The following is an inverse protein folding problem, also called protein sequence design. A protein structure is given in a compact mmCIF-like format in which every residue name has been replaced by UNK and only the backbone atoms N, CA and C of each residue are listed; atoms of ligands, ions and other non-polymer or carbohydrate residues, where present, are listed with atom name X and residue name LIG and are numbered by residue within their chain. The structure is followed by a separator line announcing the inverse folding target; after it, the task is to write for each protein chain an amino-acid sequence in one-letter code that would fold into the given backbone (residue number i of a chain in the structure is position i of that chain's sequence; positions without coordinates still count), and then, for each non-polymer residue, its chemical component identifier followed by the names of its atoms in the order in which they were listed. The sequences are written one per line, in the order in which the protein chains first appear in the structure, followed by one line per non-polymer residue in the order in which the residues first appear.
data_IF_907852641385
#
_entry.id   IF_907852641385
#
_cell.length_a   1.000
_cell.length_b   1.000
_cell.length_c   1.000
_cell.angle_alpha   90.00
_cell.angle_beta   90.00
_cell.angle_gamma   90.00
#
_symmetry.space_group_name_H-M   'P 1'
#
loop_
_entity.id
_entity.type
_entity.pdbx_description
1 polymer ?
#
# COMPACT_ATOMS: atom_id res chain seq x y z
N UNK A 1 -6.04 -12.14 -22.44
CA UNK A 1 -5.95 -13.38 -22.29
C UNK A 1 -6.01 -12.89 -20.40
N UNK A 2 -7.25 -13.16 -19.21
CA UNK A 2 -7.39 -12.95 -18.46
C UNK A 2 -6.56 -13.84 -17.18
N UNK A 3 -6.08 -14.94 -17.27
CA UNK A 3 -6.01 -16.03 -16.75
C UNK A 3 -4.43 -16.31 -16.86
N UNK A 4 -3.51 -16.04 -15.67
CA UNK A 4 -1.93 -16.53 -15.60
C UNK A 4 -1.77 -17.27 -14.77
N UNK A 5 -1.38 -18.62 -15.04
CA UNK A 5 -1.39 -19.68 -14.04
C UNK A 5 -0.47 -19.70 -13.20
N UNK A 6 0.94 -18.99 -13.32
CA UNK A 6 1.68 -18.63 -12.25
C UNK A 6 1.32 -17.98 -11.17
N UNK A 7 0.84 -16.51 -11.46
CA UNK A 7 0.05 -15.78 -10.48
C UNK A 7 -0.80 -16.25 -9.95
N UNK A 8 -2.06 -17.32 -10.54
CA UNK A 8 -2.73 -17.71 -9.63
C UNK A 8 -1.99 -18.44 -8.58
N UNK A 9 -1.05 -19.93 -8.92
CA UNK A 9 -0.52 -20.52 -7.97
C UNK A 9 0.19 -19.97 -6.51
N UNK A 10 1.16 -18.63 -7.42
CA UNK A 10 1.16 -17.79 -6.64
C UNK A 10 0.70 -17.10 -5.01
N UNK A 11 -0.35 -16.77 -5.72
CA UNK A 11 -1.59 -15.80 -5.17
C UNK A 11 -2.35 -17.40 -3.83
N UNK A 12 -2.43 -18.31 -4.38
CA UNK A 12 -2.77 -19.61 -3.02
C UNK A 12 -1.78 -20.08 -2.40
N UNK A 13 -0.41 -20.15 -2.88
CA UNK A 13 0.43 -20.15 -2.13
C UNK A 13 0.41 -18.98 -0.89
N UNK A 14 0.49 -17.53 -1.44
CA UNK A 14 0.14 -16.36 -0.84
C UNK A 14 -0.70 -16.84 0.86
N UNK A 15 -2.01 -17.17 0.41
CA UNK A 15 -3.03 -17.54 0.91
C UNK A 15 -3.02 -18.16 1.84
N UNK A 16 -2.62 -19.76 1.47
CA UNK A 16 -2.06 -20.76 2.70
C UNK A 16 -1.15 -20.50 2.97
N UNK A 17 -0.36 -19.71 3.22
CA UNK A 17 0.56 -19.32 4.55
C UNK A 17 -0.01 -17.69 5.23
N UNK A 18 -0.81 -17.23 4.46
CA UNK A 18 -1.99 -16.59 5.66
C UNK A 18 -2.90 -17.42 6.51
N UNK A 19 -2.96 -18.57 5.60
CA UNK A 19 -4.51 -19.37 7.11
C UNK A 19 -3.15 -19.68 7.96
N UNK A 20 -1.75 -20.17 7.57
CA UNK A 20 -1.08 -21.14 8.43
C UNK A 20 -0.74 -20.16 9.77
N UNK A 21 -0.42 -18.86 8.83
CA UNK A 21 -0.41 -17.61 10.18
C UNK A 21 -1.77 -17.77 11.49
N UNK A 22 -2.80 -17.60 10.60
CA UNK A 22 -3.69 -17.59 11.70
C UNK A 22 -3.70 -19.00 12.45
N UNK A 23 -3.45 -20.13 12.38
CA UNK A 23 -3.45 -21.37 12.91
C UNK A 23 -2.61 -21.64 13.37
N UNK A 24 -1.18 -21.06 13.54
CA UNK A 24 -0.28 -21.43 14.38
C UNK A 24 0.42 -19.96 14.34
N UNK A 25 -0.11 -19.74 15.87
CA UNK A 25 0.80 -18.39 16.23
C UNK A 25 2.42 -18.87 16.99
N UNK A 26 2.66 -19.81 16.90
CA UNK A 26 3.70 -20.82 17.60
C UNK A 26 5.04 -20.06 17.06
N UNK A 27 4.56 -20.14 15.46
CA UNK A 27 6.11 -20.15 14.35
C UNK A 27 5.78 -19.03 13.68
N UNK A 28 5.89 -17.66 14.78
CA UNK A 28 5.32 -15.85 13.90
C UNK A 28 6.56 -15.68 13.07
N UNK A 29 7.67 -15.83 13.96
CA UNK A 29 8.79 -15.28 12.73
C UNK A 29 9.27 -15.73 11.63
N UNK A 30 9.06 -17.44 12.03
CA UNK A 30 10.02 -18.43 10.60
C UNK A 30 8.69 -18.39 9.64
N UNK A 31 7.09 -17.79 9.57
CA UNK A 31 6.16 -17.56 9.29
C UNK A 31 5.83 -16.46 8.18
N UNK A 32 6.55 -15.53 9.18
CA UNK A 32 6.97 -14.10 8.20
C UNK A 32 7.92 -14.48 7.30
N UNK A 33 9.13 -14.83 7.50
CA UNK A 33 10.20 -14.74 6.42
C UNK A 33 9.95 -15.89 5.94
N UNK A 34 9.42 -16.91 5.25
CA UNK A 34 8.41 -17.51 4.76
C UNK A 34 7.60 -17.35 3.54
N UNK A 35 6.50 -16.34 3.97
CA UNK A 35 5.81 -15.29 3.65
C UNK A 35 6.43 -14.15 3.10
N UNK A 36 7.68 -13.58 3.15
CA UNK A 36 8.49 -12.57 2.26
C UNK A 36 9.11 -13.22 1.21
N UNK A 37 10.15 -14.11 1.42
CA UNK A 37 10.50 -15.02 0.23
C UNK A 37 9.58 -15.59 -0.45
N UNK A 38 8.26 -15.91 -0.46
CA UNK A 38 7.54 -16.53 -0.87
C UNK A 38 7.03 -15.46 -2.06
N UNK A 39 6.65 -13.99 -1.01
CA UNK A 39 6.34 -13.19 -2.03
C UNK A 39 7.02 -12.68 -2.97
N UNK A 40 8.31 -12.50 -2.59
CA UNK A 40 9.24 -11.65 -3.72
C UNK A 40 9.97 -12.71 -4.54
N UNK A 41 10.10 -14.28 -4.35
CA UNK A 41 10.38 -15.10 -5.23
C UNK A 41 9.19 -15.23 -6.50
N UNK A 42 8.07 -15.08 -5.64
CA UNK A 42 6.70 -15.44 -6.64
C UNK A 42 6.67 -14.22 -7.52
N UNK A 43 7.22 -13.06 -6.70
CA UNK A 43 7.17 -11.95 -7.73
C UNK A 43 7.90 -11.83 -8.75
N UNK A 44 9.34 -12.69 -8.81
CA UNK A 44 10.35 -13.13 -9.85
C UNK A 44 9.94 -13.52 -10.75
N UNK A 45 9.69 -15.39 -10.75
CA UNK A 45 8.62 -16.30 -11.27
C UNK A 45 7.92 -15.53 -12.44
N UNK A 46 6.48 -14.92 -11.57
CA UNK A 46 5.90 -14.06 -12.40
C UNK A 46 6.21 -13.03 -13.52
N UNK A 47 6.89 -12.44 -13.08
CA UNK A 47 7.17 -11.34 -14.09
C UNK A 47 8.56 -11.17 -14.57
N UNK A 48 9.51 -11.87 -14.04
CA UNK A 48 10.75 -11.90 -14.59
C UNK A 48 11.47 -10.49 -14.57
N UNK A 49 11.11 -9.55 -13.69
CA UNK A 49 11.82 -8.17 -13.54
C UNK A 49 11.79 -8.20 -11.85
N UNK A 50 12.60 -6.93 -11.96
CA UNK A 50 12.45 -6.76 -10.31
C UNK A 50 12.20 -5.59 -10.35
N UNK A 51 11.41 -4.65 -11.37
CA UNK A 51 11.29 -3.26 -11.39
C UNK A 51 10.10 -3.02 -10.27
N UNK A 52 8.90 -4.08 -9.31
CA UNK A 52 8.32 -3.59 -8.09
C UNK A 52 8.43 -4.86 -7.28
N UNK A 53 9.69 -5.53 -6.35
CA UNK A 53 9.70 -6.54 -5.69
C UNK A 53 9.28 -5.88 -4.24
N UNK A 54 9.93 -4.34 -4.39
CA UNK A 54 9.51 -3.90 -2.68
C UNK A 54 8.32 -3.70 -2.46
N UNK A 55 7.26 -2.88 -3.65
CA UNK A 55 6.18 -2.92 -3.32
C UNK A 55 5.19 -4.31 -2.89
N UNK A 56 5.42 -5.55 -3.15
CA UNK A 56 5.55 -6.84 -3.06
C UNK A 56 5.95 -6.85 -1.51
N UNK A 57 7.22 -6.62 -1.16
CA UNK A 57 7.60 -6.81 -0.24
C UNK A 57 7.01 -6.05 1.28
N UNK A 58 6.55 -5.04 0.66
CA UNK A 58 5.50 -4.00 1.44
C UNK A 58 4.03 -4.35 1.79
N UNK A 59 3.43 -5.28 0.68
CA UNK A 59 2.34 -5.96 0.39
C UNK A 59 1.96 -6.42 1.43
N UNK A 60 3.26 -7.68 1.60
CA UNK A 60 3.08 -9.02 2.25
C UNK A 60 3.49 -8.79 3.75
N UNK A 61 4.64 -7.86 4.56
CA UNK A 61 4.40 -7.51 5.42
C UNK A 61 3.35 -6.79 6.27
N UNK A 62 2.69 -5.65 5.43
CA UNK A 62 1.42 -5.41 5.92
C UNK A 62 0.39 -6.08 6.45
N UNK A 63 -0.04 -7.11 4.86
CA UNK A 63 -1.27 -8.00 5.20
C UNK A 63 -0.85 -9.13 6.45
N UNK A 64 0.70 -9.48 6.72
CA UNK A 64 0.72 -10.03 7.78
C UNK A 64 0.69 -9.49 9.05
N UNK A 65 1.19 -8.33 8.97
CA UNK A 65 0.43 -7.11 10.50
C UNK A 65 -1.00 -6.99 10.37
N UNK A 66 -1.63 -6.67 9.71
CA UNK A 66 -3.14 -6.78 9.42
C UNK A 66 -3.92 -7.67 10.21
N UNK A 67 -3.71 -9.25 10.00
CA UNK A 67 -3.97 -10.39 10.22
C UNK A 67 -4.13 -10.99 11.91
N UNK A 68 -2.76 -10.15 12.08
CA UNK A 68 -2.85 -10.27 13.88
C UNK A 68 -3.90 -8.85 14.10
N UNK A 69 -4.18 -8.27 13.80
CA UNK A 69 -5.07 -6.69 14.44
C UNK A 69 -6.19 -6.88 14.11
N UNK A 70 -6.51 -7.91 12.95
CA UNK A 70 -8.12 -8.13 13.11
C UNK A 70 -8.54 -9.34 14.26
N UNK A 71 -9.34 -9.50 14.81
CA UNK A 71 -9.76 -10.41 16.19
C UNK A 71 -10.68 -11.57 15.38
N UNK A 72 -11.54 -11.24 14.37
CA UNK A 72 -12.59 -12.12 14.37
C UNK A 72 -12.11 -13.25 13.01
N UNK A 73 -12.30 -14.40 13.41
CA UNK A 73 -11.92 -15.33 12.36
C UNK A 73 -12.30 -15.10 11.14
N UNK A 74 -14.06 -14.89 11.04
CA UNK A 74 -14.95 -14.76 9.58
C UNK A 74 -13.84 -13.36 9.12
N UNK A 75 -13.74 -12.41 9.68
CA UNK A 75 -12.68 -11.29 9.01
C UNK A 75 -11.60 -11.65 8.55
N UNK A 76 -10.60 -12.62 9.28
CA UNK A 76 -9.48 -12.87 9.07
C UNK A 76 -9.95 -13.86 7.31
N UNK A 77 -10.63 -14.59 7.18
CA UNK A 77 -10.84 -15.19 6.28
C UNK A 77 -11.09 -14.71 4.88
N UNK A 78 -12.36 -13.69 5.10
CA UNK A 78 -12.46 -12.69 4.37
C UNK A 78 -11.41 -12.16 3.80
N UNK A 79 -10.37 -11.50 4.44
CA UNK A 79 -9.19 -10.66 4.33
C UNK A 79 -8.00 -11.56 3.23
N UNK A 80 -7.78 -12.44 3.95
CA UNK A 80 -7.11 -13.37 3.43
C UNK A 80 -7.47 -13.54 1.85
N UNK A 81 -9.02 -13.89 1.66
CA UNK A 81 -9.25 -14.07 -0.10
C UNK A 81 -9.31 -12.69 -0.88
N UNK A 82 -9.34 -11.33 -0.09
CA UNK A 82 -9.12 -10.33 -0.63
C UNK A 82 -7.71 -10.11 -0.97
N UNK A 83 -6.62 -10.05 0.15
CA UNK A 83 -5.27 -10.19 0.21
C UNK A 83 -4.76 -11.10 -1.46
N UNK A 84 -5.31 -12.32 -1.51
CA UNK A 84 -4.81 -13.03 -2.40
C UNK A 84 -5.30 -12.45 -3.84
N UNK A 85 -6.38 -11.93 -3.67
CA UNK A 85 -6.96 -11.48 -5.17
C UNK A 85 -6.20 -10.14 -5.54
N UNK A 86 -5.89 -9.56 -4.97
CA UNK A 86 -5.12 -8.08 -4.69
C UNK A 86 -3.94 -8.51 -5.34
N UNK A 87 -2.76 -9.58 -4.23
CA UNK A 87 -1.62 -10.00 -4.94
C UNK A 87 -1.90 -10.67 -6.42
N UNK A 88 -3.00 -11.82 -6.49
CA UNK A 88 -2.85 -12.13 -7.84
C UNK A 88 -3.01 -11.08 -8.99
N UNK A 89 -3.57 -9.81 -8.77
CA UNK A 89 -4.01 -9.28 -9.88
C UNK A 89 -2.73 -8.32 -10.13
N UNK A 90 -1.96 -8.17 -8.84
CA UNK A 90 -0.22 -7.39 -8.98
C UNK A 90 0.57 -8.09 -9.84
N UNK A 91 0.70 -9.37 -9.35
CA UNK A 91 1.65 -10.05 -10.27
C UNK A 91 1.03 -10.18 -11.97
N UNK A 92 0.06 -10.49 -11.86
CA UNK A 92 -0.73 -10.62 -13.65
C UNK A 92 -0.01 -8.97 -14.05
N UNK A 93 -0.41 -8.11 -13.51
CA UNK A 93 -0.34 -6.64 -14.28
C UNK A 93 1.64 -6.19 -14.19
N UNK A 94 2.47 -7.01 -13.27
CA UNK A 94 3.28 -6.92 -13.10
C UNK A 94 4.36 -8.26 -15.06
N UNK A 95 3.82 -8.89 -14.50
CA UNK A 95 3.74 -9.57 -15.93
C UNK A 95 3.82 -9.40 -16.92
N UNK A 96 2.00 -8.53 -17.10
CA UNK A 96 1.57 -7.74 -18.51
C UNK A 96 3.10 -6.70 -19.16
N UNK A 97 3.41 -5.52 -17.85
CA UNK A 97 4.11 -4.50 -17.73
C UNK A 97 5.47 -5.12 -18.30
N UNK A 98 5.95 -6.25 -17.49
CA UNK A 98 6.90 -7.22 -17.96
C UNK A 98 7.28 -7.63 -19.80
N UNK A 99 6.10 -7.44 -20.29
CA UNK A 99 6.00 -7.93 -22.08
C UNK A 99 6.14 -6.57 -22.53
N UNK A 100 4.70 -5.81 -22.07
CA UNK A 100 4.48 -4.48 -22.87
C UNK A 100 4.35 -2.98 -21.64
N UNK A 101 5.47 -2.56 -22.05
CA UNK A 101 5.73 -1.25 -20.71
C UNK A 101 4.78 -0.24 -20.83
N UNK A 102 3.96 0.17 -22.27
CA UNK A 102 3.60 1.20 -22.40
C UNK A 102 1.28 -0.07 -22.02
N UNK A 103 1.57 -0.91 -21.67
CA UNK A 103 -0.08 -1.04 -21.31
C UNK A 103 -0.67 0.16 -20.28
N UNK A 104 -1.55 0.59 -21.14
CA UNK A 104 -2.55 1.17 -19.51
C UNK A 104 -3.46 0.39 -18.74
N UNK A 105 -4.04 -0.31 -19.02
CA UNK A 105 -4.58 -1.57 -18.22
C UNK A 105 -4.03 -1.90 -16.93
N UNK A 106 -2.30 -2.40 -17.31
CA UNK A 106 -1.79 -3.06 -16.14
C UNK A 106 -1.33 -1.67 -15.65
N UNK A 107 -0.75 -0.92 -16.29
CA UNK A 107 -0.58 0.22 -15.07
C UNK A 107 -1.66 0.71 -14.08
N UNK A 108 -2.66 0.65 -14.63
CA UNK A 108 -4.12 1.08 -13.71
C UNK A 108 -4.38 -0.04 -12.85
N UNK A 109 -4.18 -1.00 -13.04
CA UNK A 109 -4.26 -2.11 -12.08
C UNK A 109 -2.96 -1.99 -10.85
N UNK A 110 -1.50 -1.79 -11.25
CA UNK A 110 -0.82 -1.40 -10.79
C UNK A 110 -0.36 -0.35 -9.86
N UNK A 111 -1.38 0.62 -9.96
CA UNK A 111 -1.86 1.68 -9.49
C UNK A 111 -2.86 1.07 -8.29
N UNK A 112 -3.92 0.73 -8.85
CA UNK A 112 -4.43 -0.14 -7.83
C UNK A 112 -4.38 -0.26 -6.94
N UNK A 113 -3.13 -1.58 -6.60
CA UNK A 113 -2.22 -2.27 -6.31
C UNK A 113 -1.95 -1.52 -5.30
N UNK A 114 -0.94 -0.13 -5.53
CA UNK A 114 -0.16 0.63 -4.90
C UNK A 114 -1.11 1.12 -4.10
N UNK A 115 -2.14 1.75 -3.99
CA UNK A 115 -3.34 2.48 -3.21
C UNK A 115 -3.85 0.90 -2.11
N UNK A 116 -3.86 0.19 -2.75
CA UNK A 116 -4.80 -1.01 -1.40
C UNK A 116 -3.19 -1.18 -0.47
N UNK A 117 -1.98 -1.07 -1.08
CA UNK A 117 -0.75 -1.56 -0.29
C UNK A 117 -0.51 -0.35 0.65
N UNK A 118 -0.36 1.11 0.14
CA UNK A 118 -0.54 2.06 0.94
C UNK A 118 -1.63 1.69 2.23
N UNK A 119 -3.22 1.42 2.09
CA UNK A 119 -3.38 1.56 2.86
C UNK A 119 -3.60 0.47 3.76
N UNK A 120 -3.18 -0.61 3.80
CA UNK A 120 -2.54 -1.22 4.61
C UNK A 120 -1.52 -1.29 5.67
N UNK A 121 -0.52 -0.43 4.32
CA UNK A 121 1.06 -0.24 5.42
C UNK A 121 0.62 0.83 6.70
N UNK A 122 -0.25 1.94 6.02
CA UNK A 122 -0.24 3.21 6.82
C UNK A 122 -1.29 1.98 7.90
N UNK A 123 -2.16 1.84 7.73
CA UNK A 123 -2.73 0.73 8.83
C UNK A 123 -2.19 -0.07 9.77
N UNK A 124 -1.60 -0.84 9.41
CA UNK A 124 -0.75 -2.10 9.81
C UNK A 124 0.61 -1.16 10.58
N UNK A 125 1.02 -0.31 10.41
CA UNK A 125 2.14 0.70 10.36
C UNK A 125 1.28 1.42 12.18
N UNK A 126 0.26 1.72 12.02
CA UNK A 126 -0.64 3.01 12.76
C UNK A 126 -0.83 1.73 13.68
N UNK A 127 -0.96 0.72 13.39
CA UNK A 127 -1.59 -0.67 14.61
C UNK A 127 -0.68 -0.57 15.11
N UNK A 128 0.44 -1.09 14.66
CA UNK A 128 1.47 -1.44 15.44
C UNK A 128 1.82 -0.35 16.71
N UNK A 129 1.82 1.12 16.19
CA UNK A 129 2.18 2.54 17.03
C UNK A 129 1.47 2.68 18.22
N UNK A 130 -0.14 2.38 18.10
CA UNK A 130 -1.02 1.97 19.08
C UNK A 130 -0.69 1.21 20.06
N UNK A 131 -0.41 0.05 19.61
CA UNK A 131 -0.57 -1.35 20.25
C UNK A 131 0.97 -1.68 21.40
N UNK A 132 2.20 -0.64 20.86
CA UNK A 132 3.12 -0.82 21.34
C UNK A 132 3.75 0.51 21.51
N UNK A 133 4.74 0.85 23.12
CA UNK A 133 5.38 2.34 23.02
C UNK A 133 6.07 2.48 21.87
N UNK A 134 5.90 2.95 20.83
CA UNK A 134 7.07 2.77 19.86
C UNK A 134 6.83 4.90 19.40
N UNK A 135 8.31 5.25 19.91
CA UNK A 135 7.99 6.61 19.60
C UNK A 135 7.44 7.19 18.30
N UNK A 136 6.96 8.42 18.30
CA UNK A 136 6.12 8.84 17.13
C UNK A 136 6.97 9.01 15.73
N UNK A 137 8.50 9.18 15.72
CA UNK A 137 9.31 10.04 15.31
C UNK A 137 9.68 8.71 14.28
N UNK A 138 9.70 7.80 14.82
CA UNK A 138 9.77 6.44 14.32
C UNK A 138 8.92 5.73 13.30
N UNK A 139 7.03 6.13 13.49
CA UNK A 139 6.55 6.08 12.67
C UNK A 139 6.99 7.05 11.82
N UNK A 140 6.86 8.05 11.98
CA UNK A 140 6.78 9.23 11.09
C UNK A 140 8.29 8.90 9.97
N UNK A 141 9.15 8.27 10.43
CA UNK A 141 10.45 8.16 9.31
C UNK A 141 10.08 6.55 8.47
N UNK A 142 9.70 5.82 9.22
CA UNK A 142 9.13 4.82 8.37
C UNK A 142 8.20 4.65 7.09
N UNK A 143 7.08 6.06 7.59
CA UNK A 143 6.00 6.80 6.30
C UNK A 143 6.69 7.36 5.38
N UNK A 144 8.16 8.24 5.53
CA UNK A 144 9.03 8.65 4.89
C UNK A 144 9.40 7.70 3.75
N UNK A 145 10.03 6.79 4.47
CA UNK A 145 11.19 5.81 4.08
C UNK A 145 10.27 5.12 2.73
N UNK A 146 9.21 4.30 3.07
CA UNK A 146 8.78 3.89 2.85
C UNK A 146 7.64 4.13 1.58
N UNK A 147 7.14 5.10 1.53
CA UNK A 147 6.36 5.81 0.83
C UNK A 147 7.03 6.48 -0.16
N UNK A 148 8.17 7.17 0.33
CA UNK A 148 9.05 7.49 -0.82
C UNK A 148 10.00 6.42 -2.01
N UNK A 149 10.28 5.41 -1.42
CA UNK A 149 10.87 4.18 -2.23
C UNK A 149 9.75 3.66 -3.21
N UNK A 150 8.69 3.18 -2.90
CA UNK A 150 7.19 2.72 -3.69
C UNK A 150 6.61 4.09 -4.23
N UNK A 151 6.83 5.36 -4.67
CA UNK A 151 6.58 6.58 -4.87
C UNK A 151 7.31 6.35 -5.97
N UNK A 152 8.97 6.37 -5.53
CA UNK A 152 9.62 6.58 -6.34
C UNK A 152 10.01 5.18 -7.84
N UNK A 153 9.78 3.45 -7.09
CA UNK A 153 9.06 2.86 -7.89
C UNK A 153 8.31 2.47 -8.99
N UNK A 154 7.03 3.68 -8.42
CA UNK A 154 6.03 3.57 -9.25
C UNK A 154 6.17 4.89 -10.50
N UNK A 155 6.75 5.81 -9.90
CA UNK A 155 6.75 6.77 -11.27
C UNK A 155 7.97 6.56 -12.28
N UNK A 156 9.11 5.76 -11.64
CA UNK A 156 10.03 4.99 -12.89
C UNK A 156 9.88 4.34 -13.86
N UNK A 157 8.26 3.79 -13.57
CA UNK A 157 7.37 3.47 -14.72
C UNK A 157 6.96 4.31 -16.25
N UNK A 158 6.60 4.98 -15.15
CA UNK A 158 5.91 6.27 -16.04
C UNK A 158 6.97 7.36 -16.61
N UNK A 159 7.33 7.98 -15.89
CA UNK A 159 8.83 8.30 -16.52
C UNK A 159 10.51 8.20 -16.39
N UNK A 160 10.66 7.55 -17.50
CA UNK A 160 12.10 7.13 -17.85
C UNK A 160 13.43 8.19 -18.16
N UNK A 161 13.61 9.09 -18.31
CA UNK A 161 14.02 9.87 -19.02
C UNK A 161 14.68 10.91 -18.05
N UNK A 162 13.94 11.13 -16.90
CA UNK A 162 13.96 12.19 -16.16
C UNK A 162 14.38 11.13 -14.36
N UNK A 163 15.07 10.59 -14.31
CA UNK A 163 15.24 9.52 -12.97
C UNK A 163 15.31 10.74 -11.35
N UNK A 164 15.86 12.32 -11.76
CA UNK A 164 16.75 12.86 -10.92
C UNK A 164 15.04 13.78 -10.39
N UNK A 165 14.62 14.00 -11.20
CA UNK A 165 13.55 14.75 -11.00
C UNK A 165 12.09 13.69 -10.86
N UNK A 166 11.84 12.45 -10.93
CA UNK A 166 11.25 11.42 -9.95
C UNK A 166 11.22 11.06 -8.79
N UNK A 167 12.76 11.02 -8.26
CA UNK A 167 13.34 10.95 -7.22
C UNK A 167 13.12 11.87 -6.42
N UNK A 168 13.33 13.57 -6.71
CA UNK A 168 12.67 14.67 -5.72
C UNK A 168 11.30 14.69 -5.94
N UNK A 169 10.11 14.26 -6.58
CA UNK A 169 8.68 13.99 -6.29
C UNK A 169 8.41 13.22 -5.23
N UNK A 170 9.36 11.99 -5.35
CA UNK A 170 8.96 10.91 -4.03
C UNK A 170 9.21 10.90 -3.32
N UNK A 171 10.57 11.83 -2.89
CA UNK A 171 10.96 11.97 -1.51
C UNK A 171 9.93 13.45 -1.39
N UNK A 172 9.35 14.14 -1.48
CA UNK A 172 8.25 15.14 -1.80
C UNK A 172 7.17 14.86 -0.95
N UNK A 173 6.03 13.80 -1.35
CA UNK A 173 5.36 12.80 -1.38
C UNK A 173 5.81 12.19 0.09
N UNK A 174 7.18 11.37 0.08
CA UNK A 174 7.29 10.79 1.46
C UNK A 174 7.16 12.07 2.89
N UNK A 175 8.11 13.06 2.22
CA UNK A 175 7.76 14.08 3.51
C UNK A 175 6.74 14.49 3.75
N UNK A 176 5.65 14.74 2.85
CA UNK A 176 4.23 15.29 2.99
C UNK A 176 3.38 14.12 3.95
N UNK A 177 3.59 12.40 3.57
CA UNK A 177 3.24 11.99 4.79
C UNK A 177 3.89 11.29 6.16
N UNK A 178 5.50 11.75 5.73
CA UNK A 178 6.14 12.00 7.41
C UNK A 178 5.31 12.90 8.50
N UNK A 179 5.23 14.75 7.95
CA UNK A 179 4.20 15.66 8.38
C UNK A 179 2.36 14.78 8.74
N UNK A 180 1.86 13.83 7.84
CA UNK A 180 0.77 13.83 8.05
C UNK A 180 0.90 12.46 9.09
N UNK A 181 1.91 11.78 9.49
CA UNK A 181 2.74 11.22 10.67
C UNK A 181 2.37 11.54 11.51
N UNK A 182 2.87 12.86 11.92
CA UNK A 182 2.97 13.91 12.99
C UNK A 182 1.41 13.99 13.26
N UNK A 183 0.62 14.93 12.82
CA UNK A 183 -0.52 14.77 12.39
C UNK A 183 -1.59 14.21 13.17
N UNK A 184 -1.54 12.57 12.46
CA UNK A 184 -2.36 12.19 13.27
C UNK A 184 -2.47 11.52 14.37
N UNK A 185 -1.12 11.94 14.89
CA UNK A 185 -0.85 11.10 16.61
C UNK A 185 -1.70 12.16 17.25
N UNK A 186 -2.54 13.20 16.82
CA UNK A 186 -3.40 14.45 17.69
C UNK A 186 -5.26 13.46 17.33
N UNK A 187 -5.15 12.67 16.90
CA UNK A 187 -6.17 12.76 16.23
C UNK A 187 -6.83 11.19 17.08
N UNK A 188 -7.94 11.32 17.54
CA UNK A 188 -8.29 10.36 18.57
C UNK A 188 -8.52 8.37 17.49
N UNK A 189 -8.43 8.63 16.40
CA UNK A 189 -8.68 7.74 15.45
C UNK A 189 -7.93 6.09 15.77
N UNK A 190 -8.85 5.02 15.31
CA UNK A 190 -8.34 3.49 14.92
C UNK A 190 -7.66 3.64 14.08
N UNK A 191 -6.64 2.42 13.73
CA UNK A 191 -5.41 1.93 12.99
C UNK A 191 -6.55 2.06 11.69
N UNK A 192 -7.88 1.91 11.26
CA UNK A 192 -8.27 2.14 9.83
C UNK A 192 -8.50 3.17 9.31
N UNK A 193 -9.01 3.81 10.83
CA UNK A 193 -9.34 5.05 10.01
C UNK A 193 -8.52 5.92 10.16
N UNK A 194 -7.43 5.72 10.50
CA UNK A 194 -5.82 6.32 10.37
C UNK A 194 -5.48 6.18 9.14
N UNK A 195 -5.42 5.05 8.90
CA UNK A 195 -4.83 4.44 7.35
C UNK A 195 -5.73 5.06 6.53
N UNK A 196 -7.00 4.79 6.88
CA UNK A 196 -7.86 5.60 5.23
C UNK A 196 -7.35 7.10 5.09
N UNK A 197 -6.81 7.60 6.24
CA UNK A 197 -6.89 9.79 5.86
C UNK A 197 -5.34 9.53 5.89
N UNK A 198 -4.49 8.58 5.80
CA UNK A 198 -3.42 9.03 5.31
C UNK A 198 -3.35 8.46 3.60
N UNK A 199 -4.29 7.52 3.45
CA UNK A 199 -4.60 7.07 1.45
C UNK A 199 -4.87 7.94 1.04
N UNK A 200 -5.83 8.60 1.91
CA UNK A 200 -6.62 9.87 0.91
C UNK A 200 -5.27 11.12 0.31
N UNK A 201 -4.66 11.18 1.80
CA UNK A 201 -3.81 12.21 1.50
C UNK A 201 -3.18 11.86 0.51
N UNK A 202 -2.28 10.97 0.74
CA UNK A 202 -1.20 10.32 -0.31
C UNK A 202 -1.80 9.68 -1.93
N UNK A 203 -3.15 9.64 -2.03
CA UNK A 203 -3.49 9.79 -3.20
C UNK A 203 -3.84 10.99 -4.21
N UNK A 204 -3.69 12.37 -3.15
CA UNK A 204 -3.90 13.58 -3.99
C UNK A 204 -2.42 14.22 -4.06
N UNK A 205 -1.59 13.66 -3.69
CA UNK A 205 0.25 14.11 -3.94
C UNK A 205 0.22 12.77 -4.87
N UNK A 206 -0.35 11.57 -5.03
CA UNK A 206 0.16 10.72 -6.06
C UNK A 206 -0.14 10.71 -6.90
N UNK A 207 -1.59 11.55 -7.46
CA UNK A 207 -1.96 11.33 -8.34
C UNK A 207 -1.64 13.02 -9.25
N UNK A 208 -1.18 14.34 -8.53
CA UNK A 208 -0.82 15.00 -8.97
C UNK A 208 0.46 14.58 -9.64
N UNK A 209 1.51 14.42 -9.21
CA UNK A 209 2.65 13.96 -9.44
C UNK A 209 2.58 13.32 -10.98
N UNK A 210 1.80 12.07 -10.66
CA UNK A 210 1.45 11.13 -11.85
C UNK A 210 0.86 11.77 -12.62
N UNK A 211 -0.25 12.82 -13.05
CA UNK A 211 -0.96 13.61 -13.87
C UNK A 211 0.32 14.84 -14.31
N UNK A 212 1.21 15.02 -13.60
CA UNK A 212 2.64 15.96 -13.76
C UNK A 212 3.36 15.12 -14.96
N UNK A 213 4.04 13.68 -14.48
CA UNK A 213 4.69 12.62 -15.05
C UNK A 213 3.77 12.42 -16.78
N UNK A 214 2.74 12.54 -16.45
CA UNK A 214 1.96 12.32 -17.83
C UNK A 214 1.25 13.52 -18.88
N UNK A 215 1.85 14.80 -18.57
CA UNK A 215 1.95 15.87 -19.37
C UNK A 215 -0.07 16.12 -19.07
N UNK A 216 -0.67 15.67 -18.43
CA UNK A 216 -2.06 16.00 -18.14
C UNK A 216 -2.56 16.36 -17.21
N UNK A 217 -1.70 17.37 -16.35
CA UNK A 217 -2.01 18.39 -14.96
C UNK A 217 -2.81 19.67 -15.81
N UNK A 218 -3.50 19.37 -15.33
CA UNK A 218 -4.48 21.02 -15.17
C UNK A 218 -5.21 21.64 -13.86
N UNK A 219 -5.53 22.86 -14.04
CA UNK A 219 -5.84 23.47 -12.79
C UNK A 219 -7.43 22.87 -12.29
N UNK A 220 -7.75 21.94 -13.67
CA UNK A 220 -9.16 21.15 -13.22
C UNK A 220 -8.85 20.03 -12.42
N UNK A 221 -7.67 19.53 -12.47
CA UNK A 221 -7.23 18.21 -11.94
C UNK A 221 -7.01 18.61 -10.22
N UNK A 222 -6.71 19.80 -10.07
CA UNK A 222 -6.11 19.75 -8.89
C UNK A 222 -7.10 20.68 -8.17
N UNK A 223 -8.00 21.26 -8.83
CA UNK A 223 -9.21 21.61 -7.87
C UNK A 223 -9.96 20.22 -7.24
N UNK A 224 -10.41 19.45 -8.49
CA UNK A 224 -11.06 18.27 -7.95
C UNK A 224 -10.41 17.25 -7.24
N UNK A 225 -9.18 17.32 -7.20
CA UNK A 225 -8.31 16.98 -6.09
C UNK A 225 -8.39 16.96 -4.93
N UNK A 226 -8.30 18.19 -4.74
CA UNK A 226 -8.46 19.50 -3.59
C UNK A 226 -9.59 19.04 -2.87
N UNK A 227 -10.87 19.09 -3.58
CA UNK A 227 -12.19 19.19 -3.38
C UNK A 227 -12.66 17.87 -2.95
N UNK A 228 -12.28 16.58 -3.73
CA UNK A 228 -12.47 15.51 -3.24
C UNK A 228 -11.71 14.73 -1.74
N UNK A 229 -10.70 15.48 -1.48
CA UNK A 229 -9.82 15.72 -0.06
C UNK A 229 -10.57 16.17 1.26
N UNK A 230 -11.40 16.92 0.88
CA UNK A 230 -11.73 17.90 1.84
C UNK A 230 -12.98 17.16 2.09
N UNK A 231 -13.45 17.13 1.34
CA UNK A 231 -15.42 16.31 1.55
C UNK A 231 -15.30 15.11 1.98
N UNK A 232 -14.08 14.23 1.59
CA UNK A 232 -14.22 12.75 2.02
C UNK A 232 -13.64 12.84 3.14
N UNK A 233 -12.18 13.77 3.56
CA UNK A 233 -11.63 13.82 4.81
C UNK A 233 -13.04 14.35 6.01
N UNK A 234 -13.42 16.02 5.42
CA UNK A 234 -14.83 15.95 6.21
C UNK A 234 -15.83 14.91 6.80
N UNK A 235 -16.03 13.98 5.71
CA UNK A 235 -17.08 13.01 6.08
C UNK A 235 -16.67 11.84 7.13
N UNK A 236 -15.14 11.66 7.13
CA UNK A 236 -14.46 10.58 7.93
C UNK A 236 -14.69 11.32 9.26
N UNK A 237 -13.94 12.71 9.38
CA UNK A 237 -14.11 13.28 10.59
C UNK A 237 -15.37 13.88 11.57
N UNK A 238 -16.30 13.92 10.42
CA UNK A 238 -17.93 13.84 10.75
C UNK A 238 -18.24 12.97 11.18
N UNK A 239 -18.12 11.67 10.75
CA UNK A 239 -18.59 10.49 11.27
C UNK A 239 -17.82 9.65 12.68
N UNK A 240 -16.87 10.24 12.83
CA UNK A 240 -15.48 10.29 13.96
C UNK A 240 -16.05 10.55 15.04
N UNK A 241 -15.96 9.49 16.63
CA UNK A 241 -15.98 9.89 18.18
C UNK A 241 -15.25 10.38 18.23
N UNK A 242 -14.99 12.47 18.25
CA UNK A 242 -13.68 13.24 19.13
C UNK A 242 -13.81 12.37 20.17
N UNK A 243 -14.76 12.69 21.43
CA UNK A 243 -14.58 12.81 22.81
C UNK A 243 -15.48 10.88 23.39
N UNK A 244 -14.31 10.04 24.46
CA UNK A 244 -14.55 9.10 24.50
C UNK A 244 -16.23 9.63 25.36
N UNK A 245 -16.94 8.09 25.55
CA UNK A 245 -18.10 8.00 26.59
C UNK A 245 -17.79 8.28 27.61
N UNK A 246 -17.93 8.72 28.42
CA UNK A 246 -18.22 9.11 30.03
C UNK A 246 -19.12 8.53 30.19
#
# INVERSE_FOLDING_TARGET
MFLYIPAIMQALLFAGILKIVVLYSGAFWLLLLVLLAVAVFGYRVATKKWLLWYLVLLFALSSWTIIHLIDSPVEKDIFIILSALIYYFFLFAGYRIGKNPDDKDARGIIAMTLMATAFLFFSATYGVYLNFEVASWWLMLFYFVNISIISYRYFTIIEKRNKKLVLIYSLIIGLGLLEMGWVINFWPFGYLTSGAILLMFYYILWDLAQNYFSDNLSKRVVLTNLFLFIFISGMVLYSSRWLPRI
#
